data_IF_778811823270
#
_entry.id   IF_778811823270
#
_cell.length_a   1.000
_cell.length_b   1.000
_cell.length_c   1.000
_cell.angle_alpha   90.00
_cell.angle_beta   90.00
_cell.angle_gamma   90.00
#
_symmetry.space_group_name_H-M   'P 1'
#
loop_
_entity.id
_entity.type
_entity.pdbx_description
1 polymer ?
#
# COMPACT_ATOMS: atom_id res chain seq x y z
N UNK A 1 8.35 -36.16 32.21
CA UNK A 1 7.00 -34.87 31.70
C UNK A 1 7.93 -33.78 31.57
N UNK A 2 7.98 -33.80 29.88
CA UNK A 2 9.04 -32.92 29.32
C UNK A 2 8.13 -31.58 28.99
N UNK A 3 9.07 -30.12 29.21
CA UNK A 3 8.58 -29.18 29.12
C UNK A 3 7.95 -28.64 27.79
N UNK A 4 6.77 -28.94 27.31
CA UNK A 4 6.42 -28.32 25.88
C UNK A 4 5.67 -26.50 26.37
N UNK A 5 6.04 -25.58 25.65
CA UNK A 5 5.50 -24.35 25.57
C UNK A 5 6.27 -23.30 26.90
N UNK A 6 7.25 -22.81 25.55
CA UNK A 6 8.05 -21.37 26.50
C UNK A 6 8.04 -20.72 24.90
N UNK A 7 8.84 -21.54 23.56
CA UNK A 7 9.49 -20.60 22.27
C UNK A 7 8.28 -20.61 21.50
N UNK A 8 6.99 -20.12 22.00
CA UNK A 8 5.77 -19.48 21.32
C UNK A 8 5.68 -17.70 20.90
N UNK A 9 6.08 -16.67 21.83
CA UNK A 9 5.46 -15.85 22.20
C UNK A 9 6.68 -14.81 21.69
N UNK A 10 8.07 -15.80 21.31
CA UNK A 10 9.21 -14.41 20.51
C UNK A 10 8.82 -14.83 19.43
N UNK A 11 8.24 -16.23 18.75
CA UNK A 11 8.51 -16.19 17.54
C UNK A 11 7.63 -15.49 16.69
N UNK A 12 6.30 -15.60 17.35
CA UNK A 12 5.25 -14.51 16.57
C UNK A 12 5.53 -12.96 17.11
N UNK A 13 5.97 -12.47 17.59
CA UNK A 13 5.94 -11.44 17.31
C UNK A 13 7.40 -10.87 16.68
N UNK A 14 8.39 -11.68 16.37
CA UNK A 14 9.35 -11.08 15.09
C UNK A 14 9.11 -11.50 14.32
N UNK A 15 7.58 -12.22 13.77
CA UNK A 15 7.63 -12.33 12.37
C UNK A 15 6.42 -11.35 12.29
N UNK A 16 6.03 -10.30 13.50
CA UNK A 16 4.95 -9.30 12.93
C UNK A 16 6.19 -7.84 13.20
N UNK A 17 7.00 -7.93 14.22
CA UNK A 17 8.01 -6.91 13.20
C UNK A 17 8.50 -7.00 12.10
N UNK A 18 8.94 -7.30 11.43
CA UNK A 18 9.26 -8.50 10.06
C UNK A 18 8.26 -7.31 9.33
N UNK A 19 6.92 -7.98 9.54
CA UNK A 19 6.21 -7.37 8.71
C UNK A 19 5.83 -5.69 8.54
N UNK A 20 5.94 -5.41 9.76
CA UNK A 20 5.95 -4.06 9.96
C UNK A 20 6.86 -2.90 9.34
N UNK A 21 8.23 -3.48 9.72
CA UNK A 21 9.47 -2.75 8.56
C UNK A 21 8.81 -3.13 7.00
N UNK A 22 8.41 -4.39 6.42
CA UNK A 22 8.36 -4.43 4.96
C UNK A 22 7.25 -3.40 4.88
N UNK A 23 6.24 -3.13 5.32
CA UNK A 23 5.17 -2.01 5.15
C UNK A 23 5.96 -0.62 5.40
N UNK A 24 6.43 -0.12 6.73
CA UNK A 24 7.25 1.11 6.89
C UNK A 24 8.14 1.26 5.21
N UNK A 25 9.24 -0.16 5.12
CA UNK A 25 9.42 0.03 3.83
C UNK A 25 8.87 0.41 2.56
N UNK A 26 7.85 -0.12 2.27
CA UNK A 26 6.59 0.29 0.93
C UNK A 26 6.61 1.81 1.56
N UNK A 27 6.40 2.13 2.52
CA UNK A 27 5.57 3.14 2.58
C UNK A 27 6.73 4.51 2.34
N UNK A 28 8.14 4.04 2.84
CA UNK A 28 9.26 5.18 2.54
C UNK A 28 9.72 5.05 0.90
N UNK A 29 9.48 3.96 0.26
CA UNK A 29 9.78 3.69 -1.02
C UNK A 29 8.92 4.57 -1.65
N UNK A 30 7.51 4.22 -1.39
CA UNK A 30 6.40 5.42 -2.34
C UNK A 30 6.35 6.82 -2.17
N UNK A 31 6.91 7.76 -0.69
CA UNK A 31 7.49 8.41 -0.21
C UNK A 31 8.71 9.04 -0.92
N UNK A 32 9.53 8.73 -1.59
CA UNK A 32 10.87 9.02 -2.24
C UNK A 32 9.99 8.87 -3.66
N UNK A 33 9.27 8.66 -4.29
CA UNK A 33 8.58 8.11 -5.31
C UNK A 33 8.08 9.32 -5.81
N UNK A 34 8.57 9.50 -7.07
CA UNK A 34 8.48 10.88 -8.00
C UNK A 34 7.14 10.91 -8.36
N UNK A 35 6.36 11.88 -8.02
CA UNK A 35 5.25 12.38 -8.76
C UNK A 35 5.09 14.06 -9.06
N UNK A 36 4.14 13.51 -10.64
CA UNK A 36 4.29 15.35 -11.11
C UNK A 36 3.39 15.73 -10.70
N UNK A 37 3.92 17.51 -10.34
CA UNK A 37 3.15 18.59 -9.85
C UNK A 37 3.06 20.00 -10.38
N UNK A 38 2.04 20.56 -10.73
CA UNK A 38 1.90 21.76 -11.35
C UNK A 38 2.01 23.09 -10.47
N UNK A 39 3.23 23.76 -10.77
CA UNK A 39 2.59 25.06 -9.53
C UNK A 39 2.49 26.34 -9.74
N UNK A 40 1.88 26.28 -8.89
CA UNK A 40 0.71 27.38 -8.43
C UNK A 40 1.36 29.20 -8.46
N UNK A 41 2.23 29.09 -8.55
CA UNK A 41 3.19 30.46 -8.34
C UNK A 41 4.60 30.48 -9.17
N UNK A 42 5.51 31.27 -9.36
CA UNK A 42 7.16 31.22 -9.73
C UNK A 42 7.61 31.14 -8.12
N UNK A 43 8.51 29.90 -8.56
CA UNK A 43 9.30 29.76 -7.39
C UNK A 43 11.01 29.30 -7.51
N UNK A 44 11.47 30.30 -6.40
CA UNK A 44 13.22 30.25 -6.70
C UNK A 44 14.18 29.00 -6.75
N UNK A 45 12.91 28.13 -6.67
CA UNK A 45 14.14 26.60 -6.44
C UNK A 45 14.94 26.65 -5.11
N UNK A 46 15.08 25.54 -4.45
CA UNK A 46 15.76 25.25 -3.57
C UNK A 46 16.28 24.00 -3.54
N UNK A 47 17.54 23.71 -2.29
CA UNK A 47 18.41 22.18 -2.40
C UNK A 47 17.72 21.85 -1.19
N UNK A 48 16.75 20.39 -0.90
CA UNK A 48 16.99 19.75 0.17
C UNK A 48 17.05 18.33 0.45
N UNK A 49 17.89 18.26 1.62
CA UNK A 49 17.96 16.92 1.23
C UNK A 49 19.39 16.08 0.10
N UNK A 50 19.87 17.22 -0.40
CA UNK A 50 20.93 16.31 -2.00
C UNK A 50 20.01 16.10 -3.31
N UNK A 51 18.73 16.39 -3.11
CA UNK A 51 17.59 17.44 -4.03
C UNK A 51 16.94 18.53 -4.49
N UNK A 52 17.76 18.53 -5.60
CA UNK A 52 17.84 20.09 -6.11
C UNK A 52 16.42 20.48 -7.13
N UNK A 53 15.74 21.57 -6.47
CA UNK A 53 14.00 21.98 -7.29
C UNK A 53 14.42 22.96 -8.09
N UNK A 54 14.55 22.96 -9.13
CA UNK A 54 14.91 24.23 -9.97
C UNK A 54 13.93 25.39 -9.42
N UNK A 55 14.06 26.17 -10.32
CA UNK A 55 13.55 27.79 -10.59
C UNK A 55 12.45 27.72 -11.36
N UNK A 56 10.88 27.69 -10.58
CA UNK A 56 10.03 27.37 -11.80
C UNK A 56 9.34 28.65 -12.05
N UNK A 57 8.22 28.53 -12.89
CA UNK A 57 7.69 29.32 -13.36
C UNK A 57 5.96 29.34 -12.77
N UNK A 58 5.07 30.35 -12.32
CA UNK A 58 3.32 29.94 -12.80
C UNK A 58 3.14 29.12 -13.61
N UNK A 59 2.01 28.28 -13.37
CA UNK A 59 1.25 26.90 -14.33
C UNK A 59 2.88 25.73 -14.32
N UNK A 60 4.15 26.12 -14.62
CA UNK A 60 4.86 24.62 -14.56
C UNK A 60 4.68 23.63 -14.00
N UNK A 61 5.32 22.44 -14.53
CA UNK A 61 5.16 21.43 -14.02
C UNK A 61 6.56 20.67 -13.81
N UNK A 62 6.60 19.95 -12.71
CA UNK A 62 7.97 19.21 -12.62
C UNK A 62 7.72 18.20 -11.65
N UNK A 63 8.59 17.18 -11.68
CA UNK A 63 8.44 15.95 -11.54
C UNK A 63 9.54 15.63 -10.11
N UNK A 64 8.68 16.01 -8.79
CA UNK A 64 9.30 15.50 -7.75
C UNK A 64 8.89 14.40 -6.70
N UNK A 65 9.69 14.08 -5.69
CA UNK A 65 9.64 13.55 -4.69
C UNK A 65 7.93 13.55 -3.31
N UNK A 66 7.19 12.62 -3.67
CA UNK A 66 6.16 12.56 -2.88
C UNK A 66 6.64 13.79 -1.67
N UNK A 67 7.80 13.41 -0.85
CA UNK A 67 7.37 13.93 0.41
C UNK A 67 7.83 15.60 0.15
N UNK A 68 8.60 15.92 -0.64
CA UNK A 68 9.15 17.23 -1.16
C UNK A 68 7.34 17.52 -1.78
N UNK A 69 6.48 17.26 -2.27
CA UNK A 69 5.03 17.87 -2.93
C UNK A 69 4.18 18.42 -1.61
N UNK A 70 4.41 17.01 -0.52
CA UNK A 70 3.60 17.53 0.55
C UNK A 70 3.97 18.70 1.33
N UNK A 71 5.24 19.42 1.44
CA UNK A 71 5.75 20.09 2.21
C UNK A 71 5.22 21.24 0.79
N UNK A 72 5.94 21.54 -0.11
CA UNK A 72 5.16 22.65 -1.57
C UNK A 72 3.97 23.12 -1.02
N UNK A 73 2.69 22.00 -1.14
CA UNK A 73 1.52 21.79 -1.04
C UNK A 73 0.97 22.84 0.09
N UNK A 74 1.58 22.02 1.63
CA UNK A 74 1.69 23.52 2.72
C UNK A 74 1.73 24.47 2.76
N UNK A 75 2.86 25.07 1.90
CA UNK A 75 3.09 26.35 1.41
C UNK A 75 2.04 26.89 0.09
N UNK A 76 1.66 26.00 0.03
CA UNK A 76 0.33 26.62 -1.48
C UNK A 76 0.88 27.11 -2.37
N UNK A 77 2.40 26.32 -2.93
CA UNK A 77 3.49 26.46 -3.80
C UNK A 77 2.77 25.72 -4.89
N UNK A 78 2.15 24.63 -4.98
CA UNK A 78 1.76 23.87 -5.94
C UNK A 78 0.17 23.34 -5.75
N UNK A 79 -0.23 22.78 -6.70
CA UNK A 79 -1.84 22.56 -7.24
C UNK A 79 -2.12 21.50 -6.16
N UNK A 80 -3.07 21.07 -5.88
CA UNK A 80 -3.59 19.92 -4.59
C UNK A 80 -3.63 18.27 -6.01
N UNK A 81 -2.47 18.11 -5.71
CA UNK A 81 -1.61 16.78 -6.28
C UNK A 81 -3.01 15.71 -5.54
N UNK A 82 -3.57 15.47 -4.36
CA UNK A 82 -4.48 14.67 -3.88
C UNK A 82 -5.66 14.22 -4.25
N UNK A 83 -5.59 15.53 -5.49
CA UNK A 83 -6.76 14.90 -6.15
C UNK A 83 -6.77 13.82 -7.03
N UNK A 84 -5.33 13.83 -7.07
CA UNK A 84 -4.87 12.11 -7.89
C UNK A 84 -4.70 11.28 -7.48
N UNK A 85 -4.98 11.76 -6.22
CA UNK A 85 -4.63 10.54 -5.29
C UNK A 85 -5.39 10.48 -3.37
N UNK A 86 -6.29 9.70 -3.22
CA UNK A 86 -7.03 8.35 -3.79
C UNK A 86 -8.55 8.81 -3.47
N UNK A 87 -8.89 7.17 -4.64
CA UNK A 87 -10.48 7.12 -4.91
C UNK A 87 -11.35 7.87 -3.90
N UNK A 88 -12.36 8.58 -4.72
CA UNK A 88 -13.43 9.26 -3.86
C UNK A 88 -14.54 8.14 -3.42
N UNK A 89 -15.03 8.18 -3.21
CA UNK A 89 -16.12 6.73 -2.23
C UNK A 89 -16.88 6.13 -3.58
N UNK A 90 -17.10 7.01 -4.88
CA UNK A 90 -17.91 6.46 -5.55
C UNK A 90 -17.04 5.80 -6.75
N UNK A 91 -15.92 5.64 -6.61
CA UNK A 91 -14.72 5.15 -7.45
C UNK A 91 -13.92 4.34 -6.55
N UNK A 92 -14.33 4.05 -5.11
CA UNK A 92 -13.75 3.31 -4.36
C UNK A 92 -15.09 2.10 -4.32
N UNK A 93 -16.48 2.62 -4.63
CA UNK A 93 -17.67 1.39 -4.59
C UNK A 93 -17.30 0.60 -6.57
N UNK A 94 -17.12 1.87 -7.46
CA UNK A 94 -16.65 1.43 -8.49
C UNK A 94 -15.66 0.12 -8.45
N UNK A 95 -14.11 0.30 -7.63
CA UNK A 95 -13.58 -0.46 -7.71
C UNK A 95 -13.58 -1.85 -6.90
N UNK A 96 -14.59 -1.56 -5.63
CA UNK A 96 -15.20 -3.14 -5.61
C UNK A 96 -15.94 -3.54 -6.17
N UNK A 97 -16.91 -2.84 -7.18
CA UNK A 97 -17.85 -3.88 -7.93
C UNK A 97 -17.11 -4.62 -8.99
N UNK A 98 -16.06 -4.09 -9.54
CA UNK A 98 -14.98 -4.37 -10.59
C UNK A 98 -14.14 -5.69 -10.40
N UNK A 99 -13.64 -5.07 -8.89
CA UNK A 99 -12.89 -7.01 -7.91
C UNK A 99 -14.29 -7.83 -8.04
N UNK A 100 -15.32 -7.50 -7.51
CA UNK A 100 -16.62 -8.85 -7.37
C UNK A 100 -16.34 -9.59 -8.62
N UNK A 101 -16.93 -8.52 -9.61
CA UNK A 101 -17.57 -9.14 -10.96
C UNK A 101 -16.28 -9.89 -11.95
N UNK A 102 -14.93 -9.73 -11.32
CA UNK A 102 -13.90 -10.48 -12.36
C UNK A 102 -13.08 -11.55 -11.61
N UNK A 103 -12.76 -12.61 -12.09
CA UNK A 103 -12.10 -13.78 -11.17
C UNK A 103 -10.69 -13.46 -11.31
N UNK A 104 -10.67 -12.83 -11.55
CA UNK A 104 -8.41 -12.05 -11.41
C UNK A 104 -8.59 -10.77 -10.51
N UNK A 105 -7.63 -10.69 -9.94
CA UNK A 105 -7.31 -9.30 -9.66
C UNK A 105 -7.30 -7.76 -10.19
N UNK A 106 -8.46 -7.26 -9.75
CA UNK A 106 -8.01 -6.19 -10.72
C UNK A 106 -7.04 -4.75 -10.58
N UNK A 107 -6.73 -4.11 -11.27
CA UNK A 107 -5.09 -3.02 -11.14
C UNK A 107 -6.18 -2.07 -10.28
N UNK A 108 -5.14 -1.72 -9.26
CA UNK A 108 -5.06 -0.64 -8.21
C UNK A 108 -3.46 -0.27 -8.14
N UNK A 109 -3.34 1.25 -7.77
CA UNK A 109 -2.44 1.79 -7.52
C UNK A 109 -1.38 0.93 -7.01
N UNK A 110 -0.10 0.59 -7.26
CA UNK A 110 0.95 0.18 -6.42
C UNK A 110 1.09 0.17 -5.10
N UNK A 111 0.78 1.34 -4.66
CA UNK A 111 0.86 1.84 -2.79
C UNK A 111 -0.07 2.27 -2.44
N UNK A 112 -1.79 1.63 -3.23
CA UNK A 112 -2.79 2.24 -2.64
C UNK A 112 -3.40 2.24 -1.10
N UNK A 113 -2.43 1.19 -0.50
CA UNK A 113 -3.22 1.05 1.00
C UNK A 113 -2.15 2.14 1.74
N UNK A 114 -1.12 2.02 1.49
CA UNK A 114 0.43 3.28 1.67
C UNK A 114 -0.86 4.85 1.70
N UNK A 115 -1.46 5.40 0.55
CA UNK A 115 -1.92 6.15 0.52
C UNK A 115 -2.79 6.34 1.48
N UNK A 116 -4.25 5.18 1.31
CA UNK A 116 -5.14 5.49 2.22
C UNK A 116 -4.83 5.64 3.37
N UNK A 117 -3.91 4.53 3.68
CA UNK A 117 -3.46 5.21 5.57
C UNK A 117 -3.22 6.63 5.66
N UNK A 118 -2.24 7.02 4.73
CA UNK A 118 -1.89 8.12 4.93
C UNK A 118 -3.14 9.39 4.98
N UNK A 119 -4.03 9.39 4.21
CA UNK A 119 -5.22 9.89 4.18
C UNK A 119 -6.27 9.64 5.21
N UNK A 120 -5.88 8.49 5.94
CA UNK A 120 -6.88 8.20 6.92
C UNK A 120 -6.46 9.17 8.58
N UNK A 121 -5.08 8.54 8.39
CA UNK A 121 -4.05 9.41 9.71
C UNK A 121 -4.00 10.97 9.39
N UNK A 122 -4.20 11.82 8.21
CA UNK A 122 -4.19 12.84 7.72
C UNK A 122 -5.56 13.87 8.46
N UNK A 123 -6.95 12.97 7.81
CA UNK A 123 -8.04 13.18 8.40
C UNK A 123 -8.27 13.07 10.20
N UNK A 124 -7.49 12.19 10.43
CA UNK A 124 -7.54 12.33 12.10
C UNK A 124 -7.36 13.07 13.10
N UNK A 125 -5.60 13.63 12.15
CA UNK A 125 -5.00 15.30 12.72
C UNK A 125 -5.39 16.41 12.51
N UNK A 126 -5.50 16.46 11.69
CA UNK A 126 -6.57 17.95 10.85
C UNK A 126 -7.65 18.47 11.61
N UNK A 127 -8.34 17.79 12.46
CA UNK A 127 -9.66 18.37 12.95
C UNK A 127 -10.89 18.85 11.50
N UNK A 128 -10.19 18.74 10.54
CA UNK A 128 -10.85 19.52 9.50
C UNK A 128 -12.41 19.13 9.22
N UNK A 129 -13.18 19.68 8.54
CA UNK A 129 -14.82 19.54 8.57
C UNK A 129 -14.58 17.88 7.12
N UNK A 130 -14.31 16.99 7.51
CA UNK A 130 -13.96 15.96 6.57
C UNK A 130 -15.43 15.25 7.68
N UNK A 131 -16.64 14.92 6.41
CA UNK A 131 -17.70 14.20 7.26
C UNK A 131 -16.51 13.37 7.93
N UNK A 132 -16.84 12.92 9.03
CA UNK A 132 -16.49 11.35 9.86
C UNK A 132 -17.65 10.56 9.16
N UNK A 133 -18.58 10.72 8.42
CA UNK A 133 -20.05 9.50 8.09
C UNK A 133 -18.93 9.48 6.71
N UNK A 134 -18.51 10.11 5.80
CA UNK A 134 -17.62 10.04 4.70
C UNK A 134 -16.78 8.93 4.52
N UNK A 135 -15.81 9.45 5.49
CA UNK A 135 -14.49 9.08 6.13
C UNK A 135 -14.90 7.00 6.20
N UNK A 136 -15.75 6.89 7.06
CA UNK A 136 -16.28 5.84 7.73
C UNK A 136 -16.47 4.94 6.49
N UNK A 137 -17.62 5.26 5.61
CA UNK A 137 -17.69 4.64 4.11
C UNK A 137 -17.06 4.82 3.90
N UNK A 138 -15.62 5.23 2.91
CA UNK A 138 -14.85 5.17 2.60
C UNK A 138 -13.64 3.88 2.60
N UNK A 139 -13.47 3.66 4.15
CA UNK A 139 -12.99 2.74 5.29
C UNK A 139 -13.66 1.24 5.28
N UNK A 140 -14.80 1.39 5.01
CA UNK A 140 -15.75 0.23 4.84
C UNK A 140 -15.63 -0.47 3.57
N UNK A 141 -15.48 0.72 3.05
CA UNK A 141 -15.71 0.23 0.57
C UNK A 141 -14.09 -0.30 0.96
N UNK A 142 -13.10 -0.09 1.68
CA UNK A 142 -11.72 -0.43 1.58
C UNK A 142 -11.42 -1.87 2.64
N UNK A 143 -12.18 -1.84 3.14
CA UNK A 143 -12.04 -3.28 4.14
C UNK A 143 -12.76 -4.33 3.30
N UNK A 144 -14.07 -4.24 2.44
CA UNK A 144 -14.73 -4.87 1.42
C UNK A 144 -13.70 -5.17 0.21
N UNK A 145 -13.21 -4.25 -0.49
CA UNK A 145 -12.51 -4.31 -1.78
C UNK A 145 -10.70 -5.37 -0.82
N UNK A 146 -10.23 -5.34 0.27
CA UNK A 146 -9.35 -5.74 0.93
C UNK A 146 -10.08 -7.30 1.20
N UNK A 147 -11.07 -7.88 1.69
CA UNK A 147 -11.39 -8.65 1.55
C UNK A 147 -11.67 -9.78 0.11
N UNK A 148 -12.32 -9.30 -0.50
CA UNK A 148 -12.52 -9.43 -1.78
C UNK A 148 -10.99 -10.04 -2.90
N UNK A 149 -9.87 -9.31 -2.84
CA UNK A 149 -8.83 -9.10 -3.34
C UNK A 149 -8.34 -10.48 -2.34
N UNK A 150 -8.37 -10.67 -1.02
CA UNK A 150 -7.37 -11.52 -0.27
C UNK A 150 -7.97 -12.99 -0.72
N UNK A 151 -9.23 -13.30 -1.06
CA UNK A 151 -10.02 -14.67 -1.42
C UNK A 151 -9.39 -14.78 -2.57
N UNK A 152 -9.23 -13.85 -3.53
CA UNK A 152 -8.58 -14.60 -4.93
C UNK A 152 -7.02 -14.43 -4.90
N UNK A 153 -6.09 -13.72 -3.89
CA UNK A 153 -4.54 -14.03 -3.56
C UNK A 153 -4.89 -14.99 -3.21
N UNK A 154 -5.22 -15.56 -2.13
CA UNK A 154 -5.64 -16.91 -1.59
C UNK A 154 -5.64 -18.24 -2.19
N UNK A 155 -6.46 -18.30 -3.21
CA UNK A 155 -6.58 -19.35 -4.24
C UNK A 155 -5.59 -19.20 -5.39
N UNK A 156 -4.69 -17.85 -5.64
CA UNK A 156 -3.45 -17.85 -6.57
C UNK A 156 -2.54 -18.55 -5.91
N UNK A 157 -2.49 -18.29 -4.59
CA UNK A 157 -0.76 -19.45 -3.82
C UNK A 157 -0.80 -20.76 -4.11
N UNK A 158 -2.09 -21.50 -4.79
CA UNK A 158 -2.00 -22.62 -4.80
C UNK A 158 -1.65 -23.33 -6.29
N UNK A 159 -1.14 -22.47 -6.78
CA UNK A 159 -0.77 -22.34 -8.43
C UNK A 159 0.68 -22.61 -8.74
N UNK A 160 1.27 -23.29 -9.58
CA UNK A 160 2.69 -23.90 -9.13
C UNK A 160 3.55 -22.67 -10.40
N UNK A 161 2.79 -21.94 -10.74
CA UNK A 161 3.67 -20.67 -11.72
C UNK A 161 3.49 -19.62 -10.73
N UNK A 162 4.65 -19.66 -10.08
CA UNK A 162 4.07 -18.23 -9.18
C UNK A 162 5.48 -17.40 -9.84
N UNK A 163 4.15 -16.25 -10.17
CA UNK A 163 5.12 -15.09 -10.63
C UNK A 163 3.85 -13.64 -10.08
N UNK A 164 4.50 -13.05 -8.83
CA UNK A 164 3.74 -12.10 -8.10
C UNK A 164 3.57 -10.96 -9.26
N UNK A 165 4.97 -10.74 -9.66
CA UNK A 165 5.04 -9.61 -10.75
C UNK A 165 4.12 -9.31 -12.11
N UNK A 166 3.32 -10.77 -12.46
CA UNK A 166 2.53 -10.71 -13.19
C UNK A 166 0.64 -10.64 -12.87
N UNK A 167 0.72 -10.47 -11.72
CA UNK A 167 -0.81 -9.99 -10.90
C UNK A 167 -1.07 -8.80 -11.19
N UNK A 168 -1.96 -8.04 -10.74
CA UNK A 168 -2.36 -7.02 -10.71
C UNK A 168 -3.06 -6.49 -8.79
N UNK A 169 -1.35 -6.40 -7.86
CA UNK A 169 -0.91 -6.35 -6.97
C UNK A 169 -0.54 -5.36 -6.61
N UNK A 170 -0.89 -4.84 -5.47
CA UNK A 170 0.07 -3.94 -5.10
C UNK A 170 0.83 -4.02 -4.18
N UNK A 171 1.73 -3.36 -3.34
CA UNK A 171 3.33 -3.71 -3.30
C UNK A 171 2.77 -4.32 -1.90
N UNK A 172 2.10 -4.38 -1.27
CA UNK A 172 1.70 -4.41 0.52
C UNK A 172 1.08 -6.06 -0.16
N UNK A 173 0.39 -6.59 -0.88
CA UNK A 173 -0.26 -7.89 -1.24
C UNK A 173 0.39 -8.33 -1.92
N UNK A 174 2.08 -8.14 -2.32
CA UNK A 174 3.27 -8.63 -2.94
C UNK A 174 3.92 -9.56 -1.81
N UNK A 175 3.79 -9.00 -0.88
CA UNK A 175 4.31 -9.34 0.32
C UNK A 175 3.67 -10.47 0.81
N UNK A 176 2.24 -9.93 1.18
CA UNK A 176 1.73 -11.13 1.96
C UNK A 176 1.44 -12.14 1.45
N UNK A 177 1.32 -12.56 -0.25
CA UNK A 177 1.19 -13.38 -1.44
C UNK A 177 2.61 -14.71 -1.49
N UNK A 178 3.83 -13.61 -1.07
CA UNK A 178 5.05 -13.62 -1.16
C UNK A 178 5.33 -14.93 0.84
N UNK A 179 4.49 -14.57 1.76
CA UNK A 179 4.36 -15.26 3.20
C UNK A 179 3.49 -16.12 2.84
N UNK A 180 2.41 -15.77 2.33
CA UNK A 180 1.32 -17.13 2.09
C UNK A 180 1.56 -18.41 1.46
N UNK A 181 2.61 -17.91 0.29
CA UNK A 181 3.32 -18.67 -0.99
C UNK A 181 4.13 -19.64 0.06
N UNK A 182 5.16 -19.33 0.86
CA UNK A 182 5.88 -19.96 1.44
C UNK A 182 5.20 -20.95 2.51
N UNK A 183 4.38 -20.19 3.29
CA UNK A 183 3.60 -20.88 4.15
C UNK A 183 3.42 -22.21 3.79
N UNK A 184 2.29 -22.15 2.63
CA UNK A 184 1.70 -23.41 1.61
C UNK A 184 2.85 -24.33 1.42
N UNK A 185 3.96 -23.92 0.77
CA UNK A 185 5.13 -24.80 0.36
C UNK A 185 5.46 -25.39 1.39
N UNK A 186 6.18 -24.21 2.53
CA UNK A 186 7.11 -25.88 3.55
C UNK A 186 5.45 -26.45 4.34
N UNK A 187 4.43 -26.23 4.61
CA UNK A 187 3.41 -27.20 5.04
C UNK A 187 3.26 -28.48 4.13
N UNK A 188 3.37 -28.51 2.71
CA UNK A 188 3.33 -29.34 1.53
C UNK A 188 4.77 -29.86 1.99
N UNK A 189 5.63 -29.72 2.49
CA UNK A 189 6.94 -30.24 2.27
C UNK A 189 7.22 -31.12 3.69
N UNK A 190 6.53 -30.69 4.52
CA UNK A 190 6.39 -31.30 6.18
C UNK A 190 5.60 -32.80 5.91
N UNK A 191 4.74 -32.89 5.12
CA UNK A 191 3.87 -33.56 4.72
C UNK A 191 4.37 -34.53 4.15
N UNK A 192 4.80 -34.39 2.60
CA UNK A 192 5.34 -35.17 2.07
C UNK A 192 7.15 -35.77 2.40
N UNK A 193 7.50 -35.18 3.59
CA UNK A 193 8.51 -35.91 4.52
C UNK A 193 8.05 -36.84 5.30
N UNK A 194 6.91 -36.58 5.57
CA UNK A 194 6.18 -38.32 6.81
C UNK A 194 5.73 -39.02 5.65
N UNK A 195 5.72 -38.98 4.27
CA UNK A 195 5.36 -40.33 3.62
C UNK A 195 6.89 -40.85 3.10
N UNK A 196 7.66 -40.62 3.34
CA UNK A 196 9.40 -41.18 3.14
C UNK A 196 9.57 -42.06 4.14
N UNK A 197 8.81 -41.88 5.51
CA UNK A 197 9.48 -42.27 6.38
C UNK A 197 9.19 -43.69 7.10
N UNK A 198 8.12 -44.40 5.85
CA UNK A 198 7.29 -45.93 5.78
C UNK A 198 8.48 -46.76 5.45
#
# INVERSE_FOLDING_TARGET
>A
MENIITDKPEKIQSEQMELELELKRILFEFTDSSISVKFTSSFSGFEFGGINIPSTTENSRIDIPYFIAEILLKENLIEDFRNDFPLSLQELTAAVRKEVRHGEVQQLHPYFYSLFSEQVIKSDINDSHYDEIELKRQKDRVKQLITERLSKIIKLTDSNDFNPRRLNLTASEVILMTKIHSWVVNWKSLINQEERGV
#
